data_IF_274746668428
#
_entry.id   IF_274746668428
#
_cell.length_a   1.000
_cell.length_b   1.000
_cell.length_c   1.000
_cell.angle_alpha   90.00
_cell.angle_beta   90.00
_cell.angle_gamma   90.00
#
_symmetry.space_group_name_H-M   'P 1'
#
loop_
_entity.id
_entity.type
_entity.pdbx_description
1 polymer ?
#
# COMPACT_ATOMS: atom_id res chain seq x y z
N UNK A 1 9.53 -9.85 -6.48
CA UNK A 1 8.49 -8.25 -5.61
C UNK A 1 9.09 -7.91 -4.03
N UNK A 2 9.12 -7.01 -4.00
CA UNK A 2 9.20 -5.64 -2.92
C UNK A 2 8.30 -4.77 -2.74
N UNK A 3 7.65 -4.49 -1.75
CA UNK A 3 6.45 -3.79 -1.64
C UNK A 3 6.71 -2.98 -0.78
N UNK A 4 6.78 -1.53 -1.26
CA UNK A 4 7.19 -0.05 -0.39
C UNK A 4 5.59 0.36 -0.03
N UNK A 5 5.30 0.52 1.08
CA UNK A 5 3.71 0.86 1.39
C UNK A 5 4.49 2.30 1.95
N UNK A 6 4.18 3.74 1.77
CA UNK A 6 4.36 4.74 2.57
C UNK A 6 2.69 5.33 3.11
N UNK A 7 2.81 5.64 4.55
CA UNK A 7 1.65 6.03 4.76
C UNK A 7 1.99 7.87 5.31
N UNK A 8 1.25 8.64 4.27
CA UNK A 8 1.56 9.88 5.08
C UNK A 8 -0.17 11.08 4.66
N UNK A 9 0.10 11.19 6.34
CA UNK A 9 -1.28 12.28 6.35
C UNK A 9 -1.67 11.77 7.80
N UNK A 10 -3.07 11.99 8.14
CA UNK A 10 -3.34 12.56 9.73
C UNK A 10 -2.91 13.64 10.28
N UNK A 11 -3.15 13.80 11.91
CA UNK A 11 -3.20 14.41 12.64
C UNK A 11 -1.54 14.85 12.68
N UNK A 12 -1.04 14.02 12.51
CA UNK A 12 0.91 13.87 12.67
C UNK A 12 1.28 14.70 11.70
N UNK A 13 0.57 15.18 10.36
CA UNK A 13 1.04 15.53 9.29
C UNK A 13 2.35 15.18 9.06
N UNK A 14 3.86 15.67 7.50
CA UNK A 14 4.37 15.06 7.70
C UNK A 14 5.45 14.69 8.88
N UNK A 15 5.49 14.73 9.98
CA UNK A 15 6.55 14.08 10.88
C UNK A 15 5.91 12.81 11.55
N UNK A 16 4.40 12.29 10.64
CA UNK A 16 4.33 10.99 10.78
C UNK A 16 3.98 10.03 9.89
N UNK A 17 5.00 10.60 9.25
CA UNK A 17 5.28 9.91 7.45
C UNK A 17 5.60 8.64 7.99
N UNK A 18 4.91 7.52 7.90
CA UNK A 18 5.84 5.99 8.11
C UNK A 18 5.77 5.06 6.82
N UNK A 19 6.94 5.00 6.43
CA UNK A 19 7.46 4.45 5.04
C UNK A 19 8.31 2.79 5.85
N UNK A 20 7.20 1.98 4.96
CA UNK A 20 7.39 0.59 5.57
C UNK A 20 7.94 -0.17 3.76
N UNK A 21 8.78 -1.38 4.09
CA UNK A 21 8.90 -1.72 3.00
C UNK A 21 9.62 -3.19 3.49
N UNK A 22 8.93 -4.16 2.85
CA UNK A 22 8.55 -5.58 2.73
C UNK A 22 8.89 -5.96 1.29
N UNK A 23 9.74 -7.42 1.75
CA UNK A 23 10.09 -7.76 0.52
C UNK A 23 9.31 -9.06 0.92
N UNK A 24 9.14 -9.81 -0.40
CA UNK A 24 7.76 -11.02 -0.27
C UNK A 24 8.96 -12.00 -0.20
N UNK A 25 10.05 -12.12 -0.40
CA UNK A 25 11.21 -13.56 -0.24
C UNK A 25 11.01 -13.24 1.14
N UNK A 26 11.45 -12.49 2.30
CA UNK A 26 11.62 -12.42 3.45
C UNK A 26 10.44 -12.97 4.28
N UNK A 27 8.72 -12.43 3.82
CA UNK A 27 7.91 -13.26 4.10
C UNK A 27 8.11 -14.22 4.02
N UNK A 28 6.65 -15.35 5.43
CA UNK A 28 6.14 -16.59 4.78
C UNK A 28 5.47 -16.56 3.75
N UNK A 29 6.18 -18.27 3.13
CA UNK A 29 4.93 -18.70 1.48
C UNK A 29 3.65 -17.79 1.94
N UNK A 30 2.70 -18.63 2.93
CA UNK A 30 1.63 -18.09 3.27
C UNK A 30 1.13 -17.10 3.09
N UNK A 31 2.10 -15.90 3.72
CA UNK A 31 1.82 -14.43 3.64
C UNK A 31 2.31 -13.35 2.23
N UNK A 32 3.38 -14.58 1.77
CA UNK A 32 3.49 -13.72 0.29
C UNK A 32 2.48 -14.61 -0.68
N UNK A 33 1.48 -15.40 -0.80
CA UNK A 33 0.66 -16.02 -1.27
C UNK A 33 -0.70 -15.21 -1.43
N UNK A 34 -0.89 -14.73 0.58
CA UNK A 34 -2.22 -13.98 0.38
C UNK A 34 -1.85 -12.93 -0.33
N UNK A 35 -0.53 -11.83 -0.23
CA UNK A 35 -0.30 -10.64 -0.54
C UNK A 35 -0.44 -10.74 -2.38
N UNK A 36 0.11 -11.64 -2.83
CA UNK A 36 -0.21 -11.86 -4.20
C UNK A 36 -1.71 -11.74 -4.79
N UNK A 37 -2.28 -13.12 -3.59
CA UNK A 37 -4.22 -12.92 -4.18
C UNK A 37 -4.68 -11.81 -4.27
N UNK A 38 -4.58 -10.88 -2.98
CA UNK A 38 -4.85 -9.61 -2.77
C UNK A 38 -4.42 -8.89 -3.60
N UNK A 39 -3.48 -8.71 -4.50
CA UNK A 39 -2.81 -7.61 -5.31
C UNK A 39 -3.37 -8.11 -6.48
N UNK A 40 -3.58 -9.65 -7.11
CA UNK A 40 -4.45 -9.99 -8.34
C UNK A 40 -6.23 -9.76 -7.99
N UNK A 41 -6.40 -9.75 -6.73
CA UNK A 41 -7.75 -9.90 -6.42
C UNK A 41 -8.25 -8.14 -6.57
N UNK A 42 -6.99 -7.04 -6.65
CA UNK A 42 -7.90 -5.90 -6.59
C UNK A 42 -6.81 -4.82 -7.84
N UNK A 43 -6.48 -6.26 -8.90
CA UNK A 43 -6.15 -5.83 -10.50
C UNK A 43 -5.07 -4.56 -10.00
N UNK A 44 -4.49 -4.41 -9.25
CA UNK A 44 -3.38 -3.46 -8.77
C UNK A 44 -2.43 -2.90 -9.81
N UNK A 45 -1.99 -3.92 -10.82
CA UNK A 45 -0.89 -3.28 -11.86
C UNK A 45 -1.74 -3.19 -13.20
N UNK A 46 -3.43 -3.04 -13.04
CA UNK A 46 -4.40 -2.89 -13.89
C UNK A 46 -5.07 -1.20 -13.44
N UNK A 47 -4.86 -0.78 -12.32
CA UNK A 47 -5.71 0.08 -11.87
C UNK A 47 -4.77 1.42 -11.66
N UNK A 48 -5.42 2.27 -11.83
CA UNK A 48 -4.82 3.82 -11.96
C UNK A 48 -4.09 4.37 -10.68
N UNK A 49 -2.86 5.40 -11.09
CA UNK A 49 -1.55 5.35 -10.22
C UNK A 49 -2.33 6.12 -9.52
N UNK A 50 -3.23 6.40 -9.62
CA UNK A 50 -3.97 7.81 -8.75
C UNK A 50 -5.24 7.46 -8.37
N UNK A 51 -5.74 6.78 -6.92
CA UNK A 51 -7.70 6.39 -6.69
C UNK A 51 -7.14 7.73 -5.45
N UNK A 52 -7.11 8.98 -5.43
CA UNK A 52 -7.78 10.23 -4.62
C UNK A 52 -8.75 10.76 -4.83
N UNK A 53 -9.63 11.35 -3.82
CA UNK A 53 -10.68 12.30 -3.48
C UNK A 53 -9.89 13.62 -4.99
N UNK A 54 -11.28 13.87 -5.70
CA UNK A 54 -10.87 15.16 -6.41
C UNK A 54 -10.86 16.30 -5.05
N UNK A 55 -11.42 16.40 -3.82
CA UNK A 55 -10.87 17.47 -2.60
C UNK A 55 -10.13 16.84 -1.43
N UNK A 56 -8.73 15.77 -1.49
CA UNK A 56 -8.31 15.51 -0.28
C UNK A 56 -8.35 16.84 0.85
N UNK A 57 -8.73 16.78 2.06
CA UNK A 57 -8.27 17.39 3.05
C UNK A 57 -7.14 17.51 3.65
N UNK A 58 -6.60 18.43 4.24
CA UNK A 58 -4.92 18.20 4.69
C UNK A 58 -5.08 17.27 5.93
N UNK A 59 -5.94 16.76 6.46
CA UNK A 59 -6.16 15.94 7.36
C UNK A 59 -6.27 14.34 6.80
N UNK A 60 -6.57 13.79 5.38
CA UNK A 60 -6.52 12.74 4.87
C UNK A 60 -5.33 12.18 4.64
N UNK A 61 -5.21 10.42 4.89
CA UNK A 61 -4.19 9.23 5.08
C UNK A 61 -4.04 8.97 3.81
N UNK A 62 -2.92 9.51 2.95
CA UNK A 62 -2.30 8.90 1.71
C UNK A 62 -1.76 8.09 1.86
N UNK A 63 -2.38 6.99 1.07
CA UNK A 63 -1.48 5.73 1.16
C UNK A 63 -0.56 5.73 -0.36
N UNK A 64 0.76 5.04 -0.69
CA UNK A 64 1.65 5.11 -1.38
C UNK A 64 1.83 4.03 -1.22
N UNK A 65 1.32 2.86 -2.14
CA UNK A 65 2.08 1.77 -2.51
C UNK A 65 3.27 1.65 -3.79
N UNK A 66 3.73 0.64 -3.02
CA UNK A 66 5.13 0.99 -4.46
C UNK A 66 5.53 -0.60 -4.82
N UNK A 67 5.23 -1.02 -5.59
CA UNK A 67 5.38 -3.11 -5.81
C UNK A 67 6.66 -2.96 -7.20
N UNK A 68 7.50 -3.42 -6.62
CA UNK A 68 8.42 -3.96 -7.10
C UNK A 68 8.68 -5.71 -7.86
N UNK A 69 8.09 -5.82 -9.01
CA UNK A 69 8.62 -7.30 -9.21
C UNK A 69 9.27 -7.48 -10.40
N UNK A 70 10.64 -7.09 -10.58
CA UNK A 70 11.21 -7.10 -11.28
C UNK A 70 11.47 -6.80 -12.62
N UNK A 71 10.37 -6.07 -12.62
CA UNK A 71 10.71 -4.90 -13.89
C UNK A 71 10.42 -3.49 -14.08
N UNK A 72 9.22 -3.20 -13.83
CA UNK A 72 8.97 -2.02 -13.79
C UNK A 72 8.35 -1.88 -12.68
N UNK A 73 8.72 -0.53 -11.85
CA UNK A 73 7.64 -0.09 -10.40
C UNK A 73 6.71 0.11 -10.39
N UNK A 74 5.92 -0.29 -10.20
CA UNK A 74 3.82 0.25 -10.20
C UNK A 74 3.92 0.77 -8.96
N UNK A 75 3.69 2.26 -9.07
CA UNK A 75 3.27 3.08 -7.93
C UNK A 75 2.18 3.61 -7.96
N UNK A 76 1.08 2.87 -6.92
CA UNK A 76 -0.36 3.93 -6.71
C UNK A 76 -0.57 4.49 -5.62
N UNK A 77 -1.23 5.62 -5.73
CA UNK A 77 -1.75 6.23 -4.38
C UNK A 77 -2.80 6.06 -4.17
N UNK A 78 -3.44 6.24 -3.01
CA UNK A 78 -4.63 5.92 -3.11
C UNK A 78 -4.99 6.04 -1.81
N UNK A 79 -6.19 6.83 -0.96
CA UNK A 79 -6.64 6.69 -0.27
C UNK A 79 -7.49 6.00 0.49
N UNK A 80 -7.08 5.05 1.40
CA UNK A 80 -8.37 3.69 2.06
C UNK A 80 -9.79 3.94 1.42
N UNK A 81 -10.27 5.06 1.72
CA UNK A 81 -11.43 5.47 1.43
C UNK A 81 -12.03 4.96 -0.08
N UNK A 82 -11.21 5.56 -0.76
CA UNK A 82 -11.79 4.76 -2.79
C UNK A 82 -10.84 4.44 -2.73
N UNK A 83 -10.03 3.19 -1.93
CA UNK A 83 -9.38 1.87 -2.26
C UNK A 83 -10.46 1.35 -2.31
N UNK A 84 -9.72 -0.34 -3.08
CA UNK A 84 -10.69 -1.40 -3.42
C UNK A 84 -10.87 -2.36 -1.90
N UNK A 85 -11.66 -2.97 -1.75
CA UNK A 85 -11.49 -3.57 -0.46
C UNK A 85 -10.16 -4.49 -0.39
N UNK A 86 -10.23 -5.59 -1.71
CA UNK A 86 -8.84 -5.92 -1.40
C UNK A 86 -7.63 -5.44 -0.70
N UNK A 87 -7.49 -4.31 -1.73
CA UNK A 87 -6.62 -3.49 -1.38
C UNK A 87 -6.21 -2.71 0.15
N UNK A 88 -7.52 -2.83 0.55
CA UNK A 88 -7.54 -2.29 2.21
C UNK A 88 -7.22 -3.24 2.97
N UNK A 89 -7.19 -4.41 2.36
CA UNK A 89 -6.85 -5.52 3.35
C UNK A 89 -5.33 -6.01 3.37
N UNK A 90 -4.57 -5.83 1.99
CA UNK A 90 -3.37 -5.88 1.37
C UNK A 90 -2.69 -4.64 2.37
N UNK A 91 -3.19 -3.25 2.22
CA UNK A 91 -2.20 -2.22 3.25
C UNK A 91 -2.85 -2.62 4.34
N UNK A 92 -3.80 -2.91 5.16
CA UNK A 92 -3.78 -3.38 6.55
C UNK A 92 -2.91 -4.77 7.20
N UNK A 93 -2.90 -5.55 6.21
CA UNK A 93 -2.08 -6.86 6.47
C UNK A 93 -0.26 -6.34 6.59
N UNK A 94 0.09 -5.31 5.70
CA UNK A 94 1.19 -4.75 5.11
C UNK A 94 1.77 -3.86 6.47
N UNK A 95 0.66 -3.21 7.35
CA UNK A 95 0.38 -2.65 8.33
C UNK A 95 0.54 -3.53 10.12
N UNK A 96 0.07 -4.63 9.75
CA UNK A 96 -0.04 -5.69 10.73
C UNK A 96 1.06 -6.22 10.86
N UNK A 97 1.68 -7.04 10.20
CA UNK A 97 2.94 -7.74 9.82
C UNK A 97 4.26 -6.97 10.25
N UNK A 98 3.79 -5.94 10.17
CA UNK A 98 5.38 -4.89 10.08
C UNK A 98 5.29 -3.95 11.54
N UNK A 99 6.09 -4.25 12.47
CA UNK A 99 5.75 -3.20 13.49
C UNK A 99 6.24 -2.20 13.25
N UNK A 100 5.53 -0.97 13.28
CA UNK A 100 6.14 0.52 13.14
C UNK A 100 8.12 0.84 13.62
N UNK A 101 8.19 0.48 13.25
CA UNK A 101 9.70 1.42 13.87
C UNK A 101 9.56 2.70 14.50
#
# INVERSE_FOLDING_TARGET
MRLILKCTGGFAGPAGAQTRTVDLKQLPEEQASQLQQLLQASDFFALPPKLVKQAPKSWDFKYELEVEDGGAPHCVVYHLDEASPSLKELTEKLNDEVDPD
#
